data_IF_372299538708
#
_entry.id   IF_372299538708
#
_cell.length_a   1.000
_cell.length_b   1.000
_cell.length_c   1.000
_cell.angle_alpha   90.00
_cell.angle_beta   90.00
_cell.angle_gamma   90.00
#
_symmetry.space_group_name_H-M   'P 1'
#
loop_
_entity.id
_entity.type
_entity.pdbx_description
1 polymer ?
#
# COMPACT_ATOMS: atom_id res chain seq x y z
N UNK A 1 -21.80 13.26 0.77
CA UNK A 1 -21.78 12.17 1.64
C UNK A 1 -23.18 11.72 2.11
N UNK A 2 -23.85 12.97 2.51
CA UNK A 2 -25.06 12.48 2.73
C UNK A 2 -26.18 12.39 2.05
N UNK A 3 -26.52 10.98 1.97
CA UNK A 3 -27.24 10.22 0.91
C UNK A 3 -28.75 10.44 1.49
N UNK A 4 -30.28 10.29 1.15
CA UNK A 4 -31.10 9.96 2.24
C UNK A 4 -31.46 8.67 2.64
N UNK A 5 -31.06 7.57 1.97
CA UNK A 5 -30.61 6.35 2.70
C UNK A 5 -29.48 5.06 2.75
N UNK A 6 -28.21 5.87 2.54
CA UNK A 6 -27.09 5.12 3.06
C UNK A 6 -26.28 6.17 2.69
N UNK A 7 -25.49 6.69 3.69
CA UNK A 7 -24.14 7.73 3.47
C UNK A 7 -23.23 6.56 2.89
N UNK A 8 -22.42 8.27 2.58
CA UNK A 8 -21.09 7.74 1.53
C UNK A 8 -20.24 6.25 2.87
N UNK A 9 -20.21 6.62 3.92
CA UNK A 9 -19.15 5.99 4.90
C UNK A 9 -20.26 4.34 5.08
N UNK A 10 -21.10 4.14 5.28
CA UNK A 10 -21.50 2.63 5.37
C UNK A 10 -21.32 1.98 4.24
N UNK A 11 -21.64 3.30 2.72
CA UNK A 11 -21.29 2.66 1.52
C UNK A 11 -19.81 2.27 1.27
N UNK A 12 -18.83 3.17 1.51
CA UNK A 12 -17.54 2.43 1.36
C UNK A 12 -16.95 1.11 2.55
N UNK A 13 -17.68 0.87 3.55
CA UNK A 13 -17.76 0.05 4.22
C UNK A 13 -18.10 -1.72 3.68
N UNK A 14 -19.55 -1.44 3.29
CA UNK A 14 -19.92 -2.27 2.50
C UNK A 14 -19.26 -2.77 1.18
N UNK A 15 -18.41 -1.91 0.46
CA UNK A 15 -17.40 -2.09 -0.90
C UNK A 15 -16.49 -2.67 -0.13
N UNK A 16 -15.64 -2.48 0.64
CA UNK A 16 -14.57 -2.95 1.63
C UNK A 16 -14.77 -4.38 2.35
N UNK A 17 -16.26 -4.78 2.41
CA UNK A 17 -16.60 -5.90 2.98
C UNK A 17 -17.34 -6.74 2.50
N UNK A 18 -17.51 -6.40 0.82
CA UNK A 18 -19.04 -7.44 0.39
C UNK A 18 -18.45 -8.79 -0.31
N UNK A 19 -16.91 -8.92 -0.15
CA UNK A 19 -16.07 -10.02 0.04
C UNK A 19 -16.05 -10.49 -2.04
N UNK A 20 -16.12 -9.26 -2.55
CA UNK A 20 -15.80 -9.74 -4.20
C UNK A 20 -14.58 -9.41 -4.16
N UNK A 21 -13.85 -10.58 -5.21
CA UNK A 21 -12.67 -9.92 -5.28
C UNK A 21 -11.93 -8.50 -5.82
N UNK A 22 -11.31 -8.18 -5.24
CA UNK A 22 -10.48 -6.77 -5.66
C UNK A 22 -11.58 -5.39 -5.59
N UNK A 23 -12.56 -5.64 -4.45
CA UNK A 23 -13.34 -4.07 -4.14
C UNK A 23 -13.04 -3.57 -3.07
N UNK A 24 -11.84 -4.56 -2.41
CA UNK A 24 -10.74 -4.33 -1.46
C UNK A 24 -9.99 -3.01 -1.75
N UNK A 25 -9.63 -2.92 -2.59
CA UNK A 25 -8.67 -2.33 -3.58
C UNK A 25 -8.81 -1.22 -4.79
N UNK A 26 -10.29 -1.47 -4.62
CA UNK A 26 -11.04 -0.21 -5.66
C UNK A 26 -10.84 1.28 -4.74
N UNK A 27 -9.83 2.20 -5.93
CA UNK A 27 -10.22 3.29 -5.45
C UNK A 27 -11.73 4.35 -5.16
N UNK A 28 -11.67 4.93 -3.97
CA UNK A 28 -12.90 5.35 -3.65
C UNK A 28 -12.86 6.90 -3.39
N UNK A 29 -13.44 7.60 -3.56
CA UNK A 29 -13.13 9.50 -3.54
C UNK A 29 -14.44 9.80 -2.97
N UNK A 30 -14.25 10.54 -2.11
CA UNK A 30 -14.87 11.03 -1.28
C UNK A 30 -15.20 12.26 -2.13
N UNK A 31 -16.84 12.73 -2.04
CA UNK A 31 -17.40 13.76 -2.88
C UNK A 31 -18.08 14.65 -1.72
N UNK A 32 -17.98 15.99 -1.13
CA UNK A 32 -18.22 16.72 -0.61
C UNK A 32 -18.45 18.05 -0.38
N UNK A 33 -19.51 18.53 0.14
CA UNK A 33 -19.56 20.06 0.47
C UNK A 33 -19.06 20.30 1.54
N UNK A 34 -18.59 19.69 2.20
CA UNK A 34 -18.26 20.26 3.42
C UNK A 34 -16.36 20.78 3.54
N UNK A 35 -16.42 21.75 4.20
CA UNK A 35 -14.90 22.79 4.06
C UNK A 35 -13.83 21.90 4.78
N UNK A 36 -12.36 21.90 4.41
CA UNK A 36 -11.56 21.81 4.63
C UNK A 36 -10.71 20.95 6.48
N UNK A 37 -11.71 20.97 7.23
CA UNK A 37 -11.62 20.50 8.68
C UNK A 37 -12.00 18.76 8.28
N UNK A 38 -12.10 18.62 7.79
CA UNK A 38 -12.51 16.52 7.55
C UNK A 38 -11.21 15.81 6.54
N UNK A 39 -10.50 16.56 5.95
CA UNK A 39 -9.85 16.32 5.11
C UNK A 39 -9.39 14.43 5.43
N UNK A 40 -8.71 14.92 6.90
CA UNK A 40 -8.37 13.52 7.46
C UNK A 40 -8.97 12.43 8.02
N UNK A 41 -10.17 12.86 8.40
CA UNK A 41 -11.30 12.08 8.26
C UNK A 41 -11.63 11.02 7.38
N UNK A 42 -11.75 11.43 5.63
CA UNK A 42 -11.97 10.83 4.90
C UNK A 42 -11.07 9.64 4.46
N UNK A 43 -9.50 10.27 5.14
CA UNK A 43 -8.66 9.51 4.61
C UNK A 43 -8.66 8.49 5.87
N UNK A 44 -8.52 8.46 6.72
CA UNK A 44 -8.72 7.44 7.94
C UNK A 44 -10.31 6.75 7.65
N UNK A 45 -11.23 7.53 7.33
CA UNK A 45 -12.12 6.52 6.91
C UNK A 45 -12.38 5.04 5.95
N UNK A 46 -10.75 5.27 5.34
CA UNK A 46 -11.04 3.96 4.21
C UNK A 46 -11.21 4.90 2.84
N UNK A 47 -11.35 6.01 2.25
CA UNK A 47 -11.88 6.61 1.15
C UNK A 47 -10.22 6.92 0.56
N UNK A 48 -9.80 6.78 -0.96
CA UNK A 48 -8.47 6.50 -1.43
C UNK A 48 -8.58 8.31 -1.96
N UNK A 49 -9.34 8.74 -1.49
CA UNK A 49 -9.52 10.39 -1.94
C UNK A 49 -10.85 11.51 -1.67
N UNK A 50 -10.59 12.89 -1.96
CA UNK A 50 -11.50 13.53 -1.74
C UNK A 50 -11.57 14.82 -2.87
N UNK A 51 -12.87 15.06 -2.78
CA UNK A 51 -13.09 16.33 -3.68
C UNK A 51 -14.08 17.20 -3.10
N UNK A 52 -13.95 18.92 -3.07
CA UNK A 52 -14.68 19.49 -2.29
C UNK A 52 -15.38 19.71 -3.70
N UNK A 53 -16.88 19.80 -3.61
CA UNK A 53 -18.14 20.27 -4.25
C UNK A 53 -18.53 22.43 -4.08
N UNK A 54 -18.17 23.09 -5.08
CA UNK A 54 -18.42 22.71 -6.27
C UNK A 54 -16.84 22.27 -6.93
N UNK A 55 -16.56 21.47 -7.59
CA UNK A 55 -15.41 21.86 -8.15
C UNK A 55 -15.19 21.43 -9.59
N UNK A 56 -13.68 21.73 -10.94
CA UNK A 56 -14.09 21.56 -12.22
C UNK A 56 -13.84 20.67 -12.18
N UNK A 57 -13.79 20.05 -13.99
CA UNK A 57 -13.82 18.67 -14.21
C UNK A 57 -11.92 18.59 -14.26
N UNK A 58 -11.27 19.84 -14.53
CA UNK A 58 -9.76 19.78 -14.39
C UNK A 58 -8.95 19.36 -12.96
N UNK A 59 -9.92 19.60 -11.62
CA UNK A 59 -9.76 19.32 -10.30
C UNK A 59 -10.29 17.51 -10.21
N UNK A 60 -11.27 17.02 -11.11
CA UNK A 60 -11.19 15.79 -10.85
C UNK A 60 -10.25 14.94 -11.71
N UNK A 61 -10.11 15.82 -12.87
CA UNK A 61 -9.31 14.68 -13.87
C UNK A 61 -7.93 15.05 -13.18
N UNK A 62 -7.46 15.97 -12.28
CA UNK A 62 -5.87 16.01 -11.92
C UNK A 62 -6.19 14.57 -10.30
N UNK A 63 -7.05 14.37 -9.90
CA UNK A 63 -7.07 13.44 -9.14
C UNK A 63 -7.45 11.93 -9.23
N UNK A 64 -8.04 12.15 -10.09
CA UNK A 64 -7.74 10.94 -10.93
C UNK A 64 -6.56 10.61 -11.21
N UNK A 65 -6.01 11.60 -12.22
CA UNK A 65 -4.71 10.87 -12.73
C UNK A 65 -3.46 10.61 -11.65
N UNK A 66 -3.57 11.51 -10.83
CA UNK A 66 -3.09 11.22 -9.66
C UNK A 66 -3.35 9.55 -8.74
N UNK A 67 -4.35 9.44 -8.78
CA UNK A 67 -4.48 8.01 -7.87
C UNK A 67 -4.76 6.64 -8.96
N UNK A 68 -5.08 7.27 -10.43
CA UNK A 68 -4.53 6.12 -11.13
C UNK A 68 -2.71 6.03 -11.33
N UNK A 69 -2.15 6.98 -11.55
CA UNK A 69 -0.92 7.01 -11.22
C UNK A 69 -0.26 6.33 -10.15
N UNK A 70 -0.12 6.47 -9.24
CA UNK A 70 -0.24 5.80 -7.59
C UNK A 70 -0.61 4.29 -7.77
N UNK A 71 -1.82 4.07 -8.52
CA UNK A 71 -2.27 2.49 -8.11
C UNK A 71 -1.34 1.86 -9.87
N UNK A 72 -1.31 2.33 -10.97
CA UNK A 72 -0.34 2.26 -12.19
C UNK A 72 0.99 2.16 -11.29
N UNK A 73 1.57 2.87 -10.74
CA UNK A 73 3.11 2.97 -10.15
C UNK A 73 3.45 1.39 -9.07
N UNK A 74 1.98 1.30 -8.22
CA UNK A 74 2.01 0.13 -7.43
C UNK A 74 1.91 -1.21 -8.47
N UNK A 75 1.74 -0.65 -9.88
CA UNK A 75 1.52 -1.96 -10.70
C UNK A 75 2.19 -1.93 -11.83
N UNK A 76 3.90 -1.04 -11.47
CA UNK A 76 4.62 -0.46 -12.64
C UNK A 76 5.32 -2.13 -12.23
N UNK A 77 5.76 -3.10 -13.63
CA UNK A 77 6.19 -4.08 -13.72
C UNK A 77 7.57 -4.53 -12.57
N UNK A 78 7.19 -5.16 -11.77
CA UNK A 78 8.24 -5.80 -10.69
C UNK A 78 9.09 -6.34 -11.55
N UNK A 79 10.36 -5.63 -11.44
CA UNK A 79 11.53 -5.89 -11.63
C UNK A 79 12.34 -7.03 -11.02
N UNK A 80 11.31 -8.49 -10.86
CA UNK A 80 12.25 -9.74 -10.46
C UNK A 80 13.48 -9.97 -11.40
N UNK A 81 13.70 -9.64 -12.67
CA UNK A 81 14.79 -10.10 -13.43
C UNK A 81 15.79 -9.20 -12.47
N UNK A 82 16.01 -8.22 -11.88
CA UNK A 82 17.01 -8.11 -11.33
C UNK A 82 17.45 -8.87 -9.55
N UNK A 83 16.31 -9.46 -8.95
CA UNK A 83 16.63 -10.13 -8.27
C UNK A 83 17.60 -11.57 -8.80
N UNK A 84 16.75 -11.99 -9.93
CA UNK A 84 17.50 -13.03 -10.64
C UNK A 84 18.56 -13.25 -11.85
N UNK A 85 19.04 -11.91 -11.88
CA UNK A 85 20.03 -11.36 -12.64
C UNK A 85 21.65 -12.21 -12.55
N UNK A 86 22.20 -12.69 -11.27
CA UNK A 86 22.85 -13.50 -10.69
C UNK A 86 23.09 -14.73 -11.28
N UNK A 87 21.99 -15.50 -11.44
CA UNK A 87 21.46 -16.86 -11.90
C UNK A 87 21.38 -17.31 -12.95
N UNK A 88 21.28 -15.68 -14.32
CA UNK A 88 22.17 -15.87 -15.70
C UNK A 88 20.66 -16.38 -16.17
N UNK A 89 21.07 -17.51 -16.79
CA UNK A 89 19.77 -18.33 -17.59
C UNK A 89 19.50 -19.59 -17.12
N UNK A 90 19.74 -19.68 -15.78
CA UNK A 90 19.76 -20.86 -15.12
C UNK A 90 18.02 -20.65 -14.81
N UNK A 91 16.97 -21.59 -14.72
CA UNK A 91 15.75 -21.03 -14.51
C UNK A 91 15.70 -22.25 -13.12
N UNK A 92 16.36 -23.10 -12.86
CA UNK A 92 16.17 -23.31 -11.26
C UNK A 92 16.67 -22.76 -10.44
N UNK A 93 18.33 -22.07 -10.44
CA UNK A 93 18.81 -21.19 -9.59
C UNK A 93 17.83 -19.72 -9.54
N UNK A 94 17.14 -19.40 -11.08
CA UNK A 94 16.31 -18.38 -10.57
C UNK A 94 14.96 -18.25 -9.83
N UNK A 95 14.24 -19.49 -10.10
CA UNK A 95 13.10 -20.22 -8.66
C UNK A 95 13.63 -20.29 -7.59
N UNK A 96 14.83 -20.47 -7.45
CA UNK A 96 15.41 -20.73 -5.95
C UNK A 96 15.58 -19.63 -5.12
N UNK A 97 16.20 -18.26 -6.00
CA UNK A 97 16.13 -16.86 -5.53
C UNK A 97 15.02 -16.78 -5.35
N UNK A 98 14.00 -16.35 -6.47
CA UNK A 98 12.42 -15.84 -6.15
C UNK A 98 11.91 -16.75 -4.53
N UNK A 99 12.04 -17.74 -4.72
CA UNK A 99 11.46 -18.60 -3.10
C UNK A 99 12.30 -18.23 -2.10
N UNK A 100 13.69 -17.72 -2.05
CA UNK A 100 14.15 -17.19 -0.83
C UNK A 100 13.53 -16.06 -1.14
N UNK A 101 13.61 -15.37 -1.62
CA UNK A 101 12.77 -13.79 -1.65
C UNK A 101 11.45 -13.62 -0.70
N UNK A 102 10.76 -14.34 -1.32
CA UNK A 102 9.28 -14.75 -0.87
C UNK A 102 9.20 -14.93 0.60
N UNK A 103 9.95 -16.74 1.46
CA UNK A 103 10.25 -16.63 2.80
C UNK A 103 10.64 -15.52 3.11
N UNK A 104 11.84 -14.68 2.86
CA UNK A 104 12.46 -14.01 3.65
C UNK A 104 11.63 -12.58 4.19
N UNK A 105 10.97 -12.28 2.95
CA UNK A 105 9.94 -10.99 3.05
C UNK A 105 8.90 -11.56 3.82
N UNK A 106 8.29 -12.83 3.26
CA UNK A 106 6.79 -13.11 4.56
C UNK A 106 7.53 -13.25 5.98
N UNK A 107 8.36 -13.50 6.62
CA UNK A 107 9.11 -13.55 7.75
C UNK A 107 9.45 -12.26 8.19
N UNK A 108 9.71 -11.11 7.62
CA UNK A 108 9.58 -10.00 7.77
C UNK A 108 8.44 -9.51 7.89
N UNK A 109 7.75 -9.72 7.20
CA UNK A 109 5.63 -9.28 6.76
C UNK A 109 5.70 -9.47 8.50
N UNK A 110 5.84 -10.79 8.62
CA UNK A 110 4.95 -11.45 10.26
C UNK A 110 5.74 -10.23 11.09
N UNK A 111 7.33 -10.50 11.53
CA UNK A 111 7.59 -9.40 12.39
C UNK A 111 7.05 -7.62 12.33
N UNK A 112 6.20 -7.08 11.15
CA UNK A 112 5.75 -6.10 11.11
C UNK A 112 4.53 -6.06 11.45
N UNK A 113 3.75 -7.41 11.38
CA UNK A 113 2.77 -7.31 11.85
C UNK A 113 2.27 -7.83 13.36
N UNK A 114 3.78 -8.59 14.16
CA UNK A 114 4.06 -8.21 15.81
C UNK A 114 4.08 -6.86 16.17
N UNK A 115 4.87 -6.00 15.56
CA UNK A 115 5.37 -4.82 15.59
C UNK A 115 3.94 -4.04 15.64
N UNK A 116 3.01 -4.22 14.74
CA UNK A 116 1.57 -3.66 14.49
C UNK A 116 0.93 -3.99 15.91
N UNK A 117 0.77 -5.11 16.61
CA UNK A 117 0.08 -5.39 17.31
C UNK A 117 0.58 -4.82 18.54
N UNK A 118 1.89 -4.97 18.64
CA UNK A 118 2.85 -4.33 19.93
C UNK A 118 2.98 -3.13 19.86
N UNK A 119 2.48 -2.41 19.12
CA UNK A 119 2.84 -1.16 18.99
C UNK A 119 4.15 -0.29 19.22
N UNK A 120 4.85 -0.85 18.43
CA UNK A 120 6.86 -1.32 18.54
C UNK A 120 6.79 -0.83 17.11
N UNK A 121 6.91 0.76 17.33
CA UNK A 121 7.79 1.91 16.35
C UNK A 121 8.97 1.26 15.88
N UNK A 122 10.15 1.37 16.78
CA UNK A 122 11.24 1.32 17.17
C UNK A 122 11.29 -0.18 15.72
N UNK A 123 10.49 -1.16 16.52
CA UNK A 123 11.17 -2.48 15.74
C UNK A 123 10.53 -2.49 14.08
N UNK A 124 9.26 -1.91 13.68
CA UNK A 124 8.93 -1.61 12.70
C UNK A 124 9.82 -0.58 11.92
N UNK A 125 10.00 0.54 12.49
CA UNK A 125 11.63 1.25 11.82
C UNK A 125 12.62 0.52 11.17
N UNK A 126 13.11 -0.51 12.32
CA UNK A 126 14.01 -1.56 11.84
C UNK A 126 13.87 -2.69 10.59
N UNK A 127 13.04 -3.04 10.67
CA UNK A 127 12.13 -3.79 9.76
C UNK A 127 12.23 -2.99 8.33
N UNK A 128 11.79 -1.65 8.55
CA UNK A 128 11.69 -0.91 7.18
C UNK A 128 13.17 -0.85 6.55
N UNK A 129 14.11 0.05 7.46
CA UNK A 129 15.62 0.03 7.21
C UNK A 129 15.60 -1.43 5.96
N UNK A 130 15.49 -2.67 6.77
CA UNK A 130 15.93 -3.77 6.34
C UNK A 130 15.24 -4.03 4.93
N UNK A 131 13.93 -4.04 4.53
CA UNK A 131 13.28 -4.15 3.59
C UNK A 131 13.66 -3.19 2.54
N UNK A 132 13.95 -1.80 2.62
CA UNK A 132 14.11 -0.91 1.58
C UNK A 132 14.85 -0.90 0.67
N UNK A 133 16.60 -1.43 0.45
CA UNK A 133 17.19 -1.81 -0.54
C UNK A 133 16.51 -2.81 -1.60
N UNK A 134 16.23 -3.99 -1.11
CA UNK A 134 15.34 -5.00 -1.57
C UNK A 134 14.14 -4.65 -2.35
N UNK A 135 13.27 -3.76 -1.73
CA UNK A 135 11.92 -3.27 -2.76
C UNK A 135 12.29 -2.67 -3.71
N UNK A 136 14.08 -1.16 -3.04
CA UNK A 136 14.22 -0.18 -4.20
C UNK A 136 15.13 -1.39 -5.71
N UNK A 137 15.43 -2.26 -5.14
CA UNK A 137 15.58 -3.39 -6.04
C UNK A 137 14.53 -3.65 -7.69
N UNK A 138 13.63 -4.02 -6.98
CA UNK A 138 12.71 -4.50 -7.57
C UNK A 138 11.58 -3.32 -7.59
N UNK A 139 12.40 -2.25 -7.84
CA UNK A 139 11.48 -0.83 -8.58
C UNK A 139 9.64 -0.79 -8.10
N UNK A 140 9.96 -1.26 -6.78
CA UNK A 140 8.34 -1.03 -5.68
C UNK A 140 8.69 0.45 -5.34
N UNK A 141 8.71 1.00 -5.74
CA UNK A 141 9.10 2.75 -5.64
C UNK A 141 7.76 2.82 -4.33
N UNK A 142 6.50 3.07 -4.68
CA UNK A 142 5.50 3.09 -3.62
C UNK A 142 5.98 2.43 -2.06
N UNK A 143 5.54 1.20 -2.30
CA UNK A 143 6.21 0.53 -1.05
C UNK A 143 7.65 0.76 -0.49
N UNK A 144 8.51 1.59 -1.28
CA UNK A 144 10.22 2.23 -1.07
C UNK A 144 9.37 3.33 -0.08
N UNK A 145 9.19 4.43 -0.62
CA UNK A 145 8.54 5.99 0.37
C UNK A 145 7.81 5.36 1.71
N UNK A 146 6.67 4.19 1.51
CA UNK A 146 6.32 3.95 2.85
C UNK A 146 7.21 3.17 4.04
N UNK A 147 8.11 2.64 3.35
CA UNK A 147 9.26 1.83 4.33
C UNK A 147 10.00 3.10 5.04
N UNK A 148 9.89 4.28 3.92
CA UNK A 148 11.11 5.40 4.20
C UNK A 148 10.30 6.04 5.41
N UNK A 149 8.97 6.22 5.25
CA UNK A 149 8.57 7.16 6.13
C UNK A 149 8.21 6.12 7.94
N UNK A 150 8.17 5.26 7.58
CA UNK A 150 8.31 4.13 9.20
C UNK A 150 9.67 3.97 9.26
N UNK A 151 10.76 4.01 8.82
CA UNK A 151 12.19 3.90 9.07
C UNK A 151 12.54 5.39 9.84
N UNK A 152 12.10 6.26 9.46
CA UNK A 152 12.39 7.72 9.95
C UNK A 152 11.86 7.96 11.60
N UNK A 153 11.01 6.99 11.74
CA UNK A 153 10.37 6.71 12.83
C UNK A 153 9.81 8.23 13.67
N UNK A 154 9.38 9.42 12.98
CA UNK A 154 8.85 10.43 13.14
C UNK A 154 7.95 10.76 14.10
N UNK A 155 8.44 12.02 15.10
CA UNK A 155 7.30 11.80 16.15
C UNK A 155 6.05 12.68 15.54
N UNK A 156 6.07 13.67 14.46
CA UNK A 156 5.17 14.19 13.54
C UNK A 156 4.09 13.34 12.99
N UNK A 157 4.22 12.28 13.00
CA UNK A 157 3.41 10.99 12.64
C UNK A 157 2.70 10.67 13.70
N UNK A 158 1.12 10.61 13.39
CA UNK A 158 -0.08 10.01 14.50
C UNK A 158 0.34 8.67 14.72
N UNK A 159 -0.46 8.09 16.01
CA UNK A 159 -0.53 7.11 16.15
C UNK A 159 -1.57 6.55 15.28
N UNK A 160 -2.69 7.11 14.66
CA UNK A 160 -3.62 5.94 13.16
C UNK A 160 -3.07 6.62 11.92
N UNK A 161 -1.93 7.43 11.70
CA UNK A 161 -1.29 7.75 10.16
C UNK A 161 -0.45 6.46 10.48
N UNK A 162 0.41 6.37 11.77
CA UNK A 162 1.34 4.98 11.73
C UNK A 162 0.65 3.86 11.32
N UNK A 163 -0.63 3.36 12.12
CA UNK A 163 -1.45 1.73 12.22
C UNK A 163 -1.78 1.62 10.45
N UNK A 164 -2.36 2.95 9.94
CA UNK A 164 -2.46 2.82 8.72
C UNK A 164 -1.40 2.54 7.45
N UNK A 165 -0.24 3.26 7.81
CA UNK A 165 0.69 3.34 6.81
C UNK A 165 1.54 2.00 7.05
N UNK A 166 1.57 1.43 8.07
CA UNK A 166 2.00 -0.06 8.18
C UNK A 166 1.47 -1.13 7.84
N UNK A 167 0.16 -1.25 7.92
CA UNK A 167 -0.68 -1.55 7.51
C UNK A 167 -0.75 -1.57 5.71
N UNK A 168 -0.83 -0.47 5.13
CA UNK A 168 -0.17 -0.57 3.81
C UNK A 168 0.86 -1.26 3.42
N UNK A 169 1.93 -1.40 4.06
CA UNK A 169 3.17 -1.50 4.13
C UNK A 169 3.42 -3.19 3.69
N UNK A 170 2.22 -3.89 4.83
CA UNK A 170 2.10 -5.24 5.03
C UNK A 170 1.56 -5.88 4.01
N UNK A 171 0.50 -4.86 3.44
CA UNK A 171 -0.99 -5.59 2.07
C UNK A 171 0.15 -5.63 0.46
N UNK A 172 1.08 -4.38 0.69
CA UNK A 172 1.40 -4.15 -0.31
C UNK A 172 2.73 -5.46 -0.85
N UNK A 173 3.64 -5.57 0.63
CA UNK A 173 4.67 -6.10 0.48
C UNK A 173 4.08 -7.57 0.23
N UNK A 174 2.60 -8.45 0.59
CA UNK A 174 2.55 -9.29 0.65
C UNK A 174 1.72 -9.34 -0.84
N UNK A 175 1.18 -8.45 -1.97
CA UNK A 175 0.71 -8.59 -3.38
C UNK A 175 2.16 -8.76 -3.79
N UNK A 176 3.67 -8.22 -3.27
CA UNK A 176 4.67 -8.99 -3.97
C UNK A 176 5.02 -10.10 -3.92
N UNK A 177 5.47 -10.51 -3.04
CA UNK A 177 5.24 -12.09 -2.54
C UNK A 177 4.65 -12.88 -3.23
N UNK A 178 2.72 -12.77 -3.70
CA UNK A 178 2.54 -13.36 -4.43
C UNK A 178 2.92 -13.73 -5.69
N UNK A 179 3.39 -11.98 -6.40
CA UNK A 179 3.93 -11.97 -7.61
C UNK A 179 5.12 -12.75 -7.83
N UNK A 180 5.69 -12.90 -7.14
CA UNK A 180 7.56 -13.29 -6.91
C UNK A 180 6.78 -15.08 -7.13
N UNK A 181 6.01 -15.12 -6.51
CA UNK A 181 5.80 -17.03 -5.57
C UNK A 181 4.67 -17.54 -7.42
N UNK A 182 4.07 -16.33 -8.20
CA UNK A 182 3.56 -16.83 -9.36
C UNK A 182 4.55 -17.01 -10.89
N UNK A 183 5.32 -16.06 -10.67
CA UNK A 183 6.83 -16.02 -11.64
C UNK A 183 7.59 -17.62 -11.20
N UNK A 184 7.33 -18.32 -10.40
CA UNK A 184 7.93 -19.58 -10.33
C UNK A 184 7.51 -20.59 -10.50
N UNK A 185 6.34 -20.78 -10.77
CA UNK A 185 5.10 -21.81 -11.59
C UNK A 185 5.09 -21.51 -13.06
#
# INVERSE_FOLDING_TARGET
>A
IQMPTLDGYHLLERIRTSGIPGTDEIPVIALSASIAKEHEHYLEAGFTGFLNKPFTAAQLISLLNELLTLHLEARSELNFSSLTAFAGEDPEASASILKTFSEETRKSIDLLRDALEGKDREEASRISHKLIPLFTMLGANSLVQHLRILEKNDEELTDSGWYHLLGEVIEQALAIVKDAESAIG
#
